data_IF_294304193347
#
_entry.id   IF_294304193347
#
_cell.length_a   1.000
_cell.length_b   1.000
_cell.length_c   1.000
_cell.angle_alpha   90.00
_cell.angle_beta   90.00
_cell.angle_gamma   90.00
#
_symmetry.space_group_name_H-M   'P 1'
#
loop_
_entity.id
_entity.type
_entity.pdbx_description
1 polymer ?
#
# COMPACT_ATOMS: atom_id res chain seq x y z
N UNK A 1 -0.95 15.16 14.30
CA UNK A 1 -0.72 14.09 13.08
C UNK A 1 -0.91 14.79 12.05
N UNK A 2 0.57 14.84 11.48
CA UNK A 2 0.82 15.60 10.09
C UNK A 2 1.96 14.84 9.02
N UNK A 3 1.73 14.92 7.94
CA UNK A 3 2.76 14.48 7.00
C UNK A 3 4.25 14.75 7.06
N UNK A 4 4.36 16.07 7.88
CA UNK A 4 5.75 16.22 8.77
C UNK A 4 5.46 16.57 10.36
N UNK A 5 6.50 15.79 10.93
CA UNK A 5 6.92 16.09 12.76
C UNK A 5 7.86 16.36 13.04
N UNK A 6 7.61 16.93 13.89
CA UNK A 6 9.29 17.69 14.77
C UNK A 6 8.89 16.88 16.00
N UNK A 7 9.73 15.93 16.41
CA UNK A 7 9.98 15.44 17.88
C UNK A 7 11.34 16.26 19.09
N UNK A 8 10.81 17.10 19.86
CA UNK A 8 11.53 17.54 20.89
C UNK A 8 12.57 16.63 21.31
N UNK A 9 11.87 15.66 21.54
CA UNK A 9 13.05 15.19 22.68
C UNK A 9 14.14 14.44 21.80
N UNK A 10 14.45 14.49 20.83
CA UNK A 10 15.29 13.65 19.66
C UNK A 10 15.75 14.47 18.89
N UNK A 11 15.08 15.86 18.73
CA UNK A 11 15.48 16.92 17.95
C UNK A 11 15.82 16.55 16.64
N UNK A 12 14.76 15.57 16.22
CA UNK A 12 14.55 15.13 14.78
C UNK A 12 13.29 15.52 14.08
N UNK A 13 13.57 15.33 12.89
CA UNK A 13 12.55 15.66 12.03
C UNK A 13 11.73 14.09 11.35
N UNK A 14 10.59 13.87 11.26
CA UNK A 14 9.74 12.96 10.20
C UNK A 14 9.18 13.47 9.10
N UNK A 15 9.21 13.42 7.87
CA UNK A 15 8.47 13.32 6.69
C UNK A 15 8.25 12.62 6.05
N UNK A 16 6.71 12.40 5.46
CA UNK A 16 6.50 11.46 4.59
C UNK A 16 7.56 11.87 3.07
N UNK A 17 8.08 12.29 3.06
CA UNK A 17 9.11 12.47 1.93
C UNK A 17 10.55 11.86 2.03
N UNK A 18 11.06 11.53 3.38
CA UNK A 18 11.98 11.38 3.12
C UNK A 18 11.94 9.89 3.93
N UNK A 19 12.53 8.81 2.66
CA UNK A 19 12.60 7.41 3.13
C UNK A 19 13.09 7.09 4.52
N UNK A 20 14.63 7.41 4.63
CA UNK A 20 14.99 6.95 6.00
C UNK A 20 13.87 7.32 7.35
N UNK A 21 13.36 8.33 7.47
CA UNK A 21 12.35 8.82 8.58
C UNK A 21 11.37 7.57 8.05
N UNK A 22 10.87 7.59 7.30
CA UNK A 22 9.32 6.29 7.13
C UNK A 22 9.86 5.24 7.23
N UNK A 23 11.54 4.71 7.07
CA UNK A 23 11.37 3.15 7.03
C UNK A 23 11.91 3.01 8.76
N UNK A 24 11.91 4.39 9.05
CA UNK A 24 12.29 4.03 11.24
C UNK A 24 11.16 3.75 11.70
N UNK A 25 11.24 2.73 12.35
CA UNK A 25 10.30 2.08 13.34
C UNK A 25 9.85 2.93 14.63
N UNK A 26 10.57 4.18 14.93
CA UNK A 26 10.37 4.59 16.47
C UNK A 26 9.28 5.41 16.13
N UNK A 27 8.92 6.01 14.36
CA UNK A 27 8.50 7.24 14.17
C UNK A 27 6.91 6.38 14.50
N UNK A 28 6.79 5.11 13.96
CA UNK A 28 5.69 4.30 13.94
C UNK A 28 5.05 3.68 15.69
N UNK A 29 3.99 4.33 16.14
CA UNK A 29 3.75 3.57 17.38
C UNK A 29 2.17 2.77 17.36
N UNK A 30 1.95 2.19 17.77
CA UNK A 30 0.54 0.80 17.95
C UNK A 30 0.98 -0.25 17.85
N UNK A 31 0.25 -1.00 16.89
CA UNK A 31 0.86 -2.19 15.87
C UNK A 31 -0.48 -2.54 15.01
N UNK A 32 -0.04 -2.37 13.40
CA UNK A 32 -0.65 -2.20 12.18
C UNK A 32 -1.14 -3.61 11.74
N UNK A 33 -2.48 -3.69 11.19
CA UNK A 33 -2.71 -4.94 11.16
C UNK A 33 -2.01 -6.08 10.76
N UNK A 34 -1.07 -5.19 9.42
CA UNK A 34 0.00 -6.38 8.90
C UNK A 34 1.00 -7.18 9.93
N UNK A 35 1.30 -6.59 10.83
CA UNK A 35 2.26 -6.95 12.15
C UNK A 35 1.31 -7.85 12.72
N UNK A 36 -0.46 -7.43 12.95
CA UNK A 36 -1.11 -8.80 14.12
C UNK A 36 -0.94 -9.78 13.60
N UNK A 37 -1.11 -9.82 12.10
CA UNK A 37 -1.57 -11.31 11.35
C UNK A 37 0.26 -12.11 11.00
N UNK A 38 1.41 -11.02 11.22
CA UNK A 38 2.16 -11.69 10.64
C UNK A 38 2.46 -12.77 11.99
N UNK A 39 2.51 -11.84 13.19
CA UNK A 39 2.41 -12.55 14.24
C UNK A 39 2.36 -13.93 15.07
N UNK A 40 0.60 -13.69 13.98
CA UNK A 40 -0.60 -15.11 14.47
C UNK A 40 -0.35 -16.00 12.96
N UNK A 41 0.80 -16.05 12.34
CA UNK A 41 1.53 -16.79 11.13
C UNK A 41 0.81 -16.53 10.05
N UNK A 42 -0.21 -15.42 9.51
CA UNK A 42 -0.62 -15.21 8.28
C UNK A 42 0.17 -14.03 7.72
N UNK A 43 0.59 -14.87 6.58
CA UNK A 43 1.55 -14.53 5.59
C UNK A 43 0.71 -12.75 4.65
N UNK A 44 1.20 -11.60 4.84
CA UNK A 44 0.95 -10.68 4.32
C UNK A 44 2.00 -9.89 3.23
N UNK A 45 0.94 -8.82 2.46
CA UNK A 45 1.59 -8.33 1.71
C UNK A 45 1.40 -6.93 1.88
N UNK A 46 2.49 -5.73 1.37
CA UNK A 46 1.76 -4.35 1.40
C UNK A 46 2.23 -4.24 -0.27
N UNK A 47 1.21 -2.86 -1.05
CA UNK A 47 1.67 -2.42 -2.02
C UNK A 47 1.51 -0.76 -1.03
N UNK A 48 2.59 -0.16 -0.83
CA UNK A 48 2.63 1.02 -0.53
C UNK A 48 2.46 1.49 0.86
N UNK A 49 1.88 1.00 1.66
CA UNK A 49 0.84 1.39 3.01
C UNK A 49 2.13 2.15 3.77
N UNK A 50 1.53 3.55 4.54
CA UNK A 50 3.03 3.87 5.21
C UNK A 50 2.96 3.75 6.37
N UNK A 51 4.32 2.92 6.71
CA UNK A 51 4.63 2.30 7.54
C UNK A 51 5.32 0.80 7.26
N UNK A 52 4.90 0.49 6.22
CA UNK A 52 5.02 -1.06 5.65
C UNK A 52 6.46 -1.39 5.28
N UNK A 53 6.86 0.18 5.47
CA UNK A 53 8.22 -0.17 5.23
C UNK A 53 9.66 -0.08 6.36
N UNK A 54 8.76 0.24 7.78
CA UNK A 54 9.27 0.09 8.99
C UNK A 54 9.33 -1.12 9.69
N UNK A 55 10.09 -1.95 10.64
CA UNK A 55 10.44 -2.58 10.84
C UNK A 55 9.35 -2.59 12.57
N UNK A 56 8.29 -2.27 12.45
CA UNK A 56 7.40 -1.80 13.36
C UNK A 56 6.79 -3.20 14.25
N UNK A 57 7.33 -2.88 15.68
CA UNK A 57 7.15 -3.96 16.67
C UNK A 57 8.53 -5.05 16.39
N UNK A 58 9.40 -4.89 15.70
CA UNK A 58 10.20 -5.92 14.68
C UNK A 58 9.60 -6.98 14.02
N UNK A 59 8.71 -6.63 13.28
CA UNK A 59 8.04 -7.10 12.01
C UNK A 59 7.80 -6.69 10.83
N UNK A 60 7.82 -6.92 9.52
CA UNK A 60 7.45 -6.18 8.48
C UNK A 60 6.38 -7.38 7.96
N UNK A 61 5.58 -6.69 6.77
CA UNK A 61 5.23 -7.68 5.67
C UNK A 61 6.42 -8.80 5.18
N UNK A 62 5.38 -10.08 4.97
CA UNK A 62 6.30 -11.10 4.03
C UNK A 62 6.70 -10.20 3.12
N UNK A 63 5.59 -10.32 1.91
CA UNK A 63 6.25 -9.10 1.15
C UNK A 63 5.43 -7.58 1.17
N UNK A 64 6.52 -6.81 0.81
CA UNK A 64 6.44 -5.44 1.23
C UNK A 64 7.44 -4.64 -0.27
N UNK A 65 6.72 -3.82 -1.15
CA UNK A 65 7.73 -2.95 -1.59
C UNK A 65 8.01 -1.21 -1.51
N UNK A 66 9.16 -0.82 -1.40
CA UNK A 66 9.49 0.57 -1.03
C UNK A 66 8.56 1.29 -1.42
N UNK A 67 7.98 2.86 -1.18
CA UNK A 67 7.15 3.49 -1.80
C UNK A 67 7.41 4.12 -3.27
N UNK A 68 7.06 3.85 -4.19
CA UNK A 68 7.40 4.65 -5.56
C UNK A 68 6.08 5.50 -5.92
N UNK A 69 6.17 6.61 -5.67
CA UNK A 69 4.74 7.34 -6.48
C UNK A 69 4.83 7.40 -7.53
N UNK A 70 6.25 7.02 -8.38
CA UNK A 70 6.01 7.48 -9.96
C UNK A 70 5.74 5.56 -10.82
N UNK A 71 5.17 4.95 -9.75
CA UNK A 71 4.71 3.50 -10.18
C UNK A 71 3.35 3.51 -11.05
N UNK A 72 3.14 3.22 -12.10
CA UNK A 72 1.79 3.62 -12.64
C UNK A 72 0.62 2.32 -11.84
N UNK A 73 -0.94 2.82 -11.85
CA UNK A 73 -1.48 2.02 -11.22
C UNK A 73 -1.98 0.52 -11.60
N UNK A 74 -1.68 0.34 -12.76
CA UNK A 74 -1.60 -0.79 -13.92
C UNK A 74 -0.41 -2.02 -13.16
N UNK A 75 0.60 -1.40 -13.19
CA UNK A 75 2.04 -1.88 -12.11
C UNK A 75 1.29 -2.70 -10.79
N UNK A 76 0.89 -1.55 -10.37
CA UNK A 76 0.50 -1.96 -8.95
C UNK A 76 -0.75 -2.71 -8.73
N UNK A 77 -1.49 -2.95 -9.48
CA UNK A 77 -2.68 -4.34 -9.74
C UNK A 77 -1.91 -5.42 -10.19
N UNK A 78 -1.06 -5.41 -11.08
CA UNK A 78 -0.13 -6.35 -11.56
C UNK A 78 0.74 -7.37 -10.30
N UNK A 79 1.39 -6.02 -9.71
CA UNK A 79 2.04 -6.34 -8.47
C UNK A 79 1.21 -7.19 -7.45
N UNK A 80 0.38 -6.87 -6.90
CA UNK A 80 -1.00 -7.29 -6.37
C UNK A 80 -1.59 -9.01 -6.49
N UNK A 81 -1.61 -8.93 -7.92
CA UNK A 81 -2.16 -9.65 -8.66
C UNK A 81 -1.04 -11.54 -8.61
N UNK A 82 0.37 -10.84 -8.97
CA UNK A 82 1.26 -11.83 -8.84
C UNK A 82 1.79 -12.52 -7.60
N UNK A 83 1.41 -11.45 -6.52
CA UNK A 83 1.56 -12.16 -4.93
C UNK A 83 0.57 -13.43 -4.60
N UNK A 84 -0.53 -12.97 -5.42
CA UNK A 84 -1.61 -14.43 -4.87
C UNK A 84 -1.30 -15.45 -5.59
N UNK A 85 -0.31 -15.68 -6.94
CA UNK A 85 -0.20 -16.74 -7.72
C UNK A 85 1.52 -17.12 -6.71
N UNK A 86 2.13 -16.74 -5.57
CA UNK A 86 3.32 -16.91 -5.51
C UNK A 86 2.93 -18.27 -4.35
N UNK A 87 4.16 -19.41 -4.92
CA UNK A 87 3.97 -20.79 -3.70
C UNK A 87 3.33 -20.52 -2.09
N UNK A 88 3.12 -19.07 -1.54
CA UNK A 88 2.96 -18.89 -0.19
C UNK A 88 1.94 -17.74 -0.56
N UNK A 89 0.82 -17.85 -0.96
CA UNK A 89 0.21 -16.62 -1.13
C UNK A 89 -0.06 -15.70 0.09
N UNK A 90 -0.18 -14.39 0.07
CA UNK A 90 -0.61 -13.87 1.31
C UNK A 90 -2.02 -13.70 1.05
N UNK A 91 -2.51 -13.98 2.92
CA UNK A 91 -4.03 -13.72 2.85
C UNK A 91 -4.24 -12.41 3.51
N UNK A 92 -3.46 -11.34 3.73
CA UNK A 92 -3.94 -9.98 4.22
C UNK A 92 -3.11 -9.03 3.12
N UNK A 93 -3.83 -8.69 1.97
CA UNK A 93 -3.22 -7.80 0.89
C UNK A 93 -3.64 -6.19 1.42
N UNK A 94 -2.59 -5.13 1.76
CA UNK A 94 -2.78 -3.63 1.29
C UNK A 94 -2.16 -2.99 0.22
N UNK A 95 -3.12 -2.34 -1.12
CA UNK A 95 -2.48 -1.50 -1.92
C UNK A 95 -3.20 -0.08 -1.60
N UNK A 96 -2.05 0.91 -2.25
CA UNK A 96 -2.25 2.38 -1.73
C UNK A 96 -2.41 3.00 -3.16
N UNK A 97 -3.42 4.05 -3.15
CA UNK A 97 -3.02 4.41 -4.45
C UNK A 97 -3.62 6.12 -4.26
N UNK A 98 -2.45 7.05 -4.32
CA UNK A 98 -1.86 8.66 -4.18
C UNK A 98 -3.07 9.44 -4.81
N UNK A 99 -4.55 9.15 -5.76
CA UNK A 99 -4.87 10.16 -6.06
C UNK A 99 -6.77 9.59 -5.95
N UNK A 100 -7.47 10.53 -5.56
CA UNK A 100 -7.92 11.27 -6.19
C UNK A 100 -7.24 12.78 -5.02
N UNK A 101 -6.49 12.34 -4.41
CA UNK A 101 -6.17 13.29 -3.19
C UNK A 101 -5.26 14.41 -4.23
N UNK A 102 -4.01 13.82 -4.75
CA UNK A 102 -2.78 14.34 -5.53
C UNK A 102 -3.74 15.12 -6.20
N UNK A 103 -4.59 14.83 -7.25
CA UNK A 103 -5.36 16.24 -7.69
C UNK A 103 -5.81 17.11 -7.31
N UNK A 104 -6.23 16.92 -6.46
CA UNK A 104 -7.35 17.53 -5.45
C UNK A 104 -6.40 19.19 -4.51
N UNK A 105 -5.46 18.06 -4.06
CA UNK A 105 -4.34 19.37 -4.01
C UNK A 105 -3.75 20.45 -4.88
N UNK A 106 -3.64 19.57 -5.90
CA UNK A 106 -3.14 20.50 -6.97
C UNK A 106 -3.72 21.72 -7.76
N UNK A 107 -5.32 21.17 -7.83
CA UNK A 107 -6.12 21.93 -8.97
C UNK A 107 -7.27 22.54 -7.91
N UNK A 108 -7.79 22.16 -6.50
CA UNK A 108 -8.65 22.08 -6.08
C UNK A 108 -9.73 20.94 -6.38
N UNK A 109 -10.58 20.56 -5.44
CA UNK A 109 -11.69 19.50 -5.49
C UNK A 109 -12.99 19.72 -6.91
N UNK A 110 -13.09 20.72 -7.39
CA UNK A 110 -14.13 21.02 -7.73
C UNK A 110 -13.32 21.10 -9.23
N UNK A 111 -12.47 20.64 -9.58
CA UNK A 111 -11.51 20.73 -11.04
C UNK A 111 -11.91 19.43 -11.76
N UNK A 112 -12.14 19.26 -12.96
CA UNK A 112 -12.30 18.25 -14.07
C UNK A 112 -10.80 17.30 -13.70
N UNK A 113 -9.63 18.01 -13.29
CA UNK A 113 -8.63 16.40 -13.28
C UNK A 113 -8.66 15.94 -12.10
N UNK A 114 -9.48 16.10 -10.69
CA UNK A 114 -10.41 15.34 -9.88
C UNK A 114 -10.64 14.26 -9.92
N UNK A 115 -12.04 14.46 -11.47
CA UNK A 115 -12.42 13.35 -12.15
C UNK A 115 -11.84 12.52 -12.75
N UNK A 116 -10.86 13.18 -13.56
CA UNK A 116 -9.99 11.85 -14.60
C UNK A 116 -9.22 11.60 -13.54
N UNK A 117 -8.57 11.64 -12.40
CA UNK A 117 -7.88 11.03 -11.40
C UNK A 117 -8.68 10.11 -10.90
N UNK A 118 -9.74 10.20 -10.61
CA UNK A 118 -11.13 9.45 -9.67
C UNK A 118 -11.05 8.32 -10.69
N UNK A 119 -11.15 8.35 -11.86
CA UNK A 119 -11.38 7.77 -13.32
C UNK A 119 -10.25 6.51 -13.44
N UNK A 120 -8.84 7.37 -13.21
CA UNK A 120 -8.03 6.57 -13.15
C UNK A 120 -8.03 5.17 -12.62
N UNK A 121 -8.47 5.72 -11.01
CA UNK A 121 -8.37 4.80 -9.59
C UNK A 121 -9.54 3.71 -9.94
N UNK A 122 -10.91 4.05 -10.59
CA UNK A 122 -11.54 3.32 -11.08
C UNK A 122 -10.82 1.85 -11.97
N UNK A 123 -10.21 2.78 -12.70
CA UNK A 123 -9.97 1.51 -14.24
C UNK A 123 -8.74 0.87 -13.25
N UNK A 124 -7.99 1.02 -12.30
CA UNK A 124 -6.97 -0.06 -12.01
C UNK A 124 -7.93 -0.84 -11.02
N UNK A 125 -8.47 -0.30 -10.09
CA UNK A 125 -10.07 -1.22 -9.44
C UNK A 125 -10.72 -1.97 -9.96
N UNK A 126 -11.04 -2.20 -11.32
CA UNK A 126 -11.38 -2.61 -12.22
C UNK A 126 -10.41 -3.86 -12.71
N UNK A 127 -9.49 -3.53 -13.32
CA UNK A 127 -8.57 -4.42 -13.28
C UNK A 127 -7.80 -5.19 -12.25
N UNK A 128 -8.00 -5.23 -11.05
CA UNK A 128 -7.69 -5.99 -9.93
C UNK A 128 -8.87 -7.15 -9.39
N UNK A 129 -10.67 -6.64 -9.55
CA UNK A 129 -11.18 -7.42 -9.51
C UNK A 129 -11.54 -8.29 -10.82
N UNK A 130 -11.20 -7.83 -11.83
CA UNK A 130 -11.06 -8.72 -13.44
C UNK A 130 -10.27 -10.31 -12.89
N UNK A 131 -8.83 -9.76 -12.52
CA UNK A 131 -7.47 -10.75 -12.18
C UNK A 131 -8.39 -11.55 -11.41
N UNK A 132 -9.01 -10.85 -10.18
CA UNK A 132 -9.42 -11.78 -9.26
C UNK A 132 -10.24 -12.96 -9.19
N UNK A 133 -11.12 -12.29 -10.35
CA UNK A 133 -13.02 -13.00 -10.84
C UNK A 133 -12.02 -14.15 -11.87
N UNK A 134 -11.19 -14.10 -12.99
CA UNK A 134 -10.27 -14.60 -13.59
C UNK A 134 -9.35 -15.63 -12.94
N UNK A 135 -8.79 -15.92 -11.92
CA UNK A 135 -8.37 -16.70 -10.40
C UNK A 135 -9.62 -17.43 -10.14
N UNK A 136 -10.84 -16.90 -9.31
CA UNK A 136 -11.50 -18.06 -9.12
C UNK A 136 -12.35 -18.52 -9.80
N UNK A 137 -12.89 -17.90 -11.54
CA UNK A 137 -13.42 -19.09 -12.35
C UNK A 137 -12.42 -20.48 -12.68
N UNK A 138 -10.88 -20.02 -12.54
CA UNK A 138 -9.58 -21.10 -12.81
C UNK A 138 -9.72 -22.68 -11.89
N UNK A 139 -10.31 -22.16 -10.47
CA UNK A 139 -10.39 -22.77 -9.80
C UNK A 139 -11.74 -24.13 -9.71
N UNK A 140 -12.42 -23.67 -10.27
CA UNK A 140 -13.64 -24.71 -10.58
C UNK A 140 -13.59 -25.32 -11.59
N UNK A 141 -12.25 -25.50 -12.22
CA UNK A 141 -12.75 -26.45 -13.27
C UNK A 141 -11.45 -27.39 -13.61
N UNK A 142 -11.31 -28.30 -11.91
CA UNK A 142 -10.80 -29.40 -11.76
C UNK A 142 -11.18 -30.40 -10.74
N UNK A 143 -12.49 -31.28 -11.38
CA UNK A 143 -12.82 -32.36 -10.81
C UNK A 143 -13.06 -33.27 -11.74
#
# INVERSE_FOLDING_TARGET
MDNTIYDPDTDEWFSMTDSAAVSDARWWGGEPIWVTAERQGVITATCFWPGSEAPIGGVRPTYYVPYNGGMPYEDRVGLVLDWLDEEAPPQLITVYFDEPDGAGHKHGPDDPAVGDAAQEVDEALAGLIDGLEARASSTTCTS
#
